data_IF_815783184764
#
_entry.id   IF_815783184764
#
_cell.length_a   1.000
_cell.length_b   1.000
_cell.length_c   1.000
_cell.angle_alpha   90.00
_cell.angle_beta   90.00
_cell.angle_gamma   90.00
#
_symmetry.space_group_name_H-M   'P 1'
#
loop_
_entity.id
_entity.type
_entity.pdbx_description
1 polymer ?
#
# COMPACT_ATOMS: atom_id res chain seq x y z
N UNK A 1 5.89 -21.91 -11.02
CA UNK A 1 6.31 -20.32 -10.71
C UNK A 1 4.85 -19.70 -9.53
N UNK A 2 5.39 -18.71 -8.69
CA UNK A 2 4.56 -18.20 -7.66
C UNK A 2 3.73 -17.10 -8.08
N UNK A 3 2.69 -17.20 -7.73
CA UNK A 3 2.25 -15.88 -8.00
C UNK A 3 2.55 -14.56 -7.82
N UNK A 4 2.87 -13.24 -8.45
CA UNK A 4 3.07 -12.17 -7.85
C UNK A 4 1.72 -11.07 -7.44
N UNK A 5 1.88 -11.03 -6.02
CA UNK A 5 1.42 -10.17 -5.31
C UNK A 5 1.77 -8.92 -5.17
N UNK A 6 0.60 -8.10 -5.57
CA UNK A 6 0.86 -6.61 -5.29
C UNK A 6 0.04 -5.59 -4.21
N UNK A 7 0.29 -4.77 -3.29
CA UNK A 7 -0.47 -4.42 -2.43
C UNK A 7 -0.57 -2.87 -2.60
N UNK A 8 -1.94 -2.31 -2.77
CA UNK A 8 -2.20 -1.51 -3.15
C UNK A 8 -2.96 -0.57 -1.91
N UNK A 9 -2.15 0.65 -0.57
CA UNK A 9 -2.56 0.90 0.02
C UNK A 9 -3.05 2.59 0.64
N UNK A 10 -4.48 2.74 0.76
CA UNK A 10 -4.99 3.49 0.74
C UNK A 10 -4.82 4.27 2.44
N UNK A 11 -3.94 5.07 2.37
CA UNK A 11 -3.27 5.74 3.71
C UNK A 11 -3.91 7.32 3.97
N UNK A 12 -4.26 7.25 5.38
CA UNK A 12 -4.24 8.69 6.23
C UNK A 12 -4.32 9.17 7.12
N UNK A 13 -3.32 9.95 7.60
CA UNK A 13 -3.38 10.16 9.01
C UNK A 13 -3.88 11.64 9.70
N UNK A 14 -4.62 11.99 10.24
CA UNK A 14 -4.71 13.25 10.82
C UNK A 14 -3.64 14.39 10.62
N UNK A 15 -2.75 13.89 10.99
CA UNK A 15 -1.14 15.03 11.48
C UNK A 15 -0.15 14.33 9.77
N UNK A 16 -0.62 13.58 9.05
CA UNK A 16 0.08 13.34 7.62
C UNK A 16 1.29 12.90 8.42
N UNK A 17 1.38 11.99 9.21
CA UNK A 17 2.43 11.20 9.53
C UNK A 17 2.27 9.76 9.38
N UNK A 18 3.49 8.73 9.55
CA UNK A 18 3.01 7.50 9.55
C UNK A 18 3.39 7.04 11.29
N UNK A 19 2.00 6.03 11.59
CA UNK A 19 2.43 5.83 13.01
C UNK A 19 3.37 4.62 12.91
N UNK A 20 4.08 4.11 13.88
CA UNK A 20 4.97 3.16 14.33
C UNK A 20 4.63 1.78 13.92
N UNK A 21 3.21 1.62 14.22
CA UNK A 21 2.50 0.35 14.21
C UNK A 21 2.56 -0.14 12.24
N UNK A 22 2.21 1.26 11.95
CA UNK A 22 1.95 1.09 10.77
C UNK A 22 3.53 1.41 10.01
N UNK A 23 4.19 1.69 10.06
CA UNK A 23 5.88 1.24 9.74
C UNK A 23 6.07 -0.24 9.77
N UNK A 24 5.91 -0.73 10.66
CA UNK A 24 6.27 -2.53 11.33
C UNK A 24 5.81 -3.00 10.50
N UNK A 25 4.23 -2.92 10.13
CA UNK A 25 3.60 -3.48 9.40
C UNK A 25 4.17 -3.60 7.52
N UNK A 26 4.27 -2.27 7.46
CA UNK A 26 5.28 -2.03 5.49
C UNK A 26 6.21 -2.85 5.92
N UNK A 27 6.93 -3.09 6.84
CA UNK A 27 8.98 -3.93 6.52
C UNK A 27 8.20 -5.42 6.60
N UNK A 28 7.27 -6.16 7.09
CA UNK A 28 6.67 -6.88 7.15
C UNK A 28 6.24 -7.26 5.35
N UNK A 29 5.33 -6.91 5.30
CA UNK A 29 4.39 -7.04 4.32
C UNK A 29 5.99 -6.90 2.93
N UNK A 30 6.58 -5.83 3.00
CA UNK A 30 7.56 -5.93 2.04
C UNK A 30 8.05 -6.79 1.34
N UNK A 31 8.18 -7.78 2.17
CA UNK A 31 8.48 -9.12 1.98
C UNK A 31 7.55 -10.36 1.31
N UNK A 32 6.37 -9.73 0.99
CA UNK A 32 5.38 -10.42 1.15
C UNK A 32 4.97 -10.18 -0.11
N UNK A 33 5.16 -9.13 -0.88
CA UNK A 33 4.53 -8.51 -1.67
C UNK A 33 5.61 -8.29 -3.16
N UNK A 34 5.51 -8.45 -3.87
CA UNK A 34 6.28 -7.85 -5.31
C UNK A 34 6.78 -6.39 -5.15
N UNK A 35 5.23 -5.75 -4.70
CA UNK A 35 5.66 -3.86 -4.98
C UNK A 35 4.26 -3.69 -4.39
N UNK A 36 4.85 -2.59 -3.30
CA UNK A 36 3.37 -1.90 -2.70
C UNK A 36 3.36 -0.71 -3.30
N UNK A 37 2.07 0.16 -3.28
CA UNK A 37 1.86 0.88 -3.95
C UNK A 37 0.92 1.90 -2.66
N UNK A 38 1.80 3.06 -2.15
CA UNK A 38 1.23 3.79 -0.97
C UNK A 38 0.59 4.84 -1.65
N UNK A 39 -0.86 5.10 -1.27
CA UNK A 39 -1.40 6.56 -1.73
C UNK A 39 -2.04 6.59 -0.63
N UNK A 40 -1.28 8.25 -0.07
CA UNK A 40 -1.81 8.77 0.67
C UNK A 40 -2.57 10.31 0.92
N UNK A 41 -3.12 10.50 1.59
CA UNK A 41 -3.54 11.71 1.28
C UNK A 41 -2.97 12.24 2.69
N UNK A 42 -2.62 13.56 2.70
CA UNK A 42 -2.45 14.76 3.35
C UNK A 42 -1.08 13.94 4.32
N UNK A 43 0.17 13.02 3.70
CA UNK A 43 0.77 13.01 4.13
C UNK A 43 2.06 13.93 4.48
N UNK A 44 2.85 14.32 5.43
CA UNK A 44 4.16 15.47 5.21
C UNK A 44 5.13 14.26 4.20
N UNK A 45 5.79 15.20 3.53
CA UNK A 45 7.46 14.57 2.60
C UNK A 45 8.46 13.72 3.64
N UNK A 46 8.64 14.83 4.48
CA UNK A 46 9.62 14.41 5.36
C UNK A 46 9.16 12.75 6.26
N UNK A 47 8.16 12.15 6.04
CA UNK A 47 7.97 11.04 6.25
C UNK A 47 8.34 9.97 5.34
N UNK A 48 8.38 10.09 4.23
CA UNK A 48 8.97 9.12 2.93
C UNK A 48 10.13 8.74 3.13
N UNK A 49 11.01 9.41 4.24
CA UNK A 49 12.27 9.11 4.30
C UNK A 49 12.56 7.76 5.07
N UNK A 50 11.00 7.40 6.19
CA UNK A 50 11.20 6.73 7.16
C UNK A 50 10.56 5.44 6.37
N UNK A 51 10.55 4.95 5.19
CA UNK A 51 10.03 3.82 4.22
C UNK A 51 10.96 3.72 3.37
N UNK A 52 10.80 2.14 2.72
CA UNK A 52 11.83 1.54 1.73
C UNK A 52 11.69 2.91 0.42
N UNK A 53 12.54 2.72 -0.16
CA UNK A 53 12.88 3.55 -1.52
C UNK A 53 11.73 2.50 -2.36
N UNK A 54 12.10 1.49 -2.20
CA UNK A 54 11.13 0.72 -3.50
C UNK A 54 9.33 0.25 -3.09
N UNK A 55 9.38 1.12 -2.58
CA UNK A 55 7.54 1.33 -2.25
C UNK A 55 7.20 2.68 -2.56
N UNK A 56 6.00 2.75 -4.19
CA UNK A 56 5.76 4.10 -4.56
C UNK A 56 5.22 4.39 -3.61
N UNK A 57 5.45 5.55 -3.58
CA UNK A 57 4.35 6.74 -2.89
C UNK A 57 4.12 7.77 -3.62
N UNK A 58 2.54 7.98 -3.78
CA UNK A 58 2.06 9.23 -3.97
C UNK A 58 0.83 10.07 -3.07
N UNK A 59 1.08 11.27 -2.57
CA UNK A 59 0.77 12.19 -2.19
C UNK A 59 -0.59 12.47 -3.07
N UNK A 60 -1.97 12.50 -2.19
CA UNK A 60 -2.76 13.78 -3.03
C UNK A 60 -3.53 14.45 -2.30
N UNK A 61 -4.29 14.84 -2.62
CA UNK A 61 -5.61 15.75 -1.88
C UNK A 61 -6.53 15.00 -1.69
N UNK A 62 -6.73 15.47 -0.37
CA UNK A 62 -7.93 15.09 1.09
C UNK A 62 -9.20 15.33 -0.34
N UNK A 63 -9.62 14.62 -1.31
CA UNK A 63 -11.01 14.65 -1.76
C UNK A 63 -11.10 13.54 -2.27
N UNK A 64 -12.16 12.56 -1.84
CA UNK A 64 -12.85 11.65 -2.26
C UNK A 64 -12.21 10.87 -0.82
N UNK A 65 -12.78 9.56 -1.57
CA UNK A 65 -12.40 8.40 0.01
C UNK A 65 -11.56 7.31 -0.55
N UNK A 66 -11.15 6.27 -0.04
CA UNK A 66 -10.08 5.42 0.18
C UNK A 66 -10.11 4.78 -1.76
N UNK A 67 -11.64 5.12 -2.25
CA UNK A 67 -11.62 4.46 -3.14
C UNK A 67 -10.82 5.06 -4.72
N UNK A 68 -10.58 6.00 -4.27
CA UNK A 68 -9.55 7.04 -5.46
C UNK A 68 -8.31 6.92 -5.22
N UNK A 69 -7.88 6.52 -3.79
CA UNK A 69 -6.03 6.38 -3.66
C UNK A 69 -5.86 4.45 -4.18
N UNK A 70 -6.72 3.91 -4.17
CA UNK A 70 -7.02 2.51 -4.81
C UNK A 70 -7.12 3.06 -6.32
N UNK A 71 -7.91 3.48 -6.75
CA UNK A 71 -8.06 3.44 -8.44
C UNK A 71 -6.64 4.33 -8.58
N UNK A 72 -5.88 5.39 -8.04
CA UNK A 72 -4.67 5.81 -8.07
C UNK A 72 -3.36 4.74 -8.59
N UNK A 73 -3.76 4.19 -7.22
CA UNK A 73 -2.84 2.84 -6.88
C UNK A 73 -2.92 1.78 -8.22
N UNK A 74 -4.13 1.63 -8.60
CA UNK A 74 -4.35 0.60 -9.61
C UNK A 74 -4.00 0.99 -11.01
N UNK A 75 -4.62 2.08 -11.29
CA UNK A 75 -3.24 2.62 -12.56
C UNK A 75 -2.22 2.80 -12.79
N UNK A 76 -1.50 2.93 -11.56
CA UNK A 76 -0.05 2.77 -11.91
C UNK A 76 0.30 1.00 -11.80
N UNK A 77 -0.31 0.63 -11.32
CA UNK A 77 -0.06 -0.74 -11.26
C UNK A 77 -0.12 -1.48 -12.76
N UNK A 78 -1.46 -1.24 -13.05
CA UNK A 78 -1.70 -1.10 -14.74
C UNK A 78 -0.58 -0.68 -15.81
N UNK A 79 -0.83 0.74 -15.58
CA UNK A 79 0.82 1.08 -16.65
C UNK A 79 2.20 0.35 -16.58
N UNK A 80 2.38 0.32 -15.41
CA UNK A 80 3.59 -0.70 -15.04
C UNK A 80 3.69 -2.14 -15.91
N UNK A 81 2.36 -2.84 -15.94
CA UNK A 81 2.12 -4.06 -15.75
C UNK A 81 1.14 -4.72 -17.62
N UNK A 82 1.21 -3.60 -17.55
CA UNK A 82 -0.13 -3.91 -19.26
C UNK A 82 0.13 -4.93 -19.65
N UNK A 83 1.61 -5.84 -20.36
CA UNK A 83 1.91 -6.00 -21.02
C UNK A 83 2.20 -7.69 -20.45
N UNK A 84 1.88 -7.81 -18.97
CA UNK A 84 1.97 -9.03 -18.08
C UNK A 84 1.33 -9.21 -16.94
N UNK A 85 -0.16 -9.35 -16.92
CA UNK A 85 -0.84 -9.14 -16.09
C UNK A 85 -1.50 -10.71 -15.45
N UNK A 86 -1.02 -11.66 -15.87
CA UNK A 86 -1.33 -13.16 -16.15
C UNK A 86 -0.64 -13.34 -14.53
N UNK A 87 -1.40 -14.44 -13.72
CA UNK A 87 -0.95 -14.56 -12.37
C UNK A 87 -0.51 -13.81 -11.65
N UNK A 88 -1.36 -11.82 -11.78
CA UNK A 88 -0.91 -10.93 -10.99
C UNK A 88 -1.98 -10.94 -9.76
N UNK A 89 -1.63 -10.91 -8.98
CA UNK A 89 -3.08 -10.53 -7.36
C UNK A 89 -2.83 -8.64 -7.18
N UNK A 90 -3.98 -8.28 -6.94
CA UNK A 90 -3.88 -7.23 -6.52
C UNK A 90 -4.53 -7.04 -5.07
N UNK A 91 -4.16 -6.49 -3.93
CA UNK A 91 -4.74 -6.45 -2.80
C UNK A 91 -5.01 -5.19 -2.36
N UNK A 92 -6.28 -5.11 -1.96
CA UNK A 92 -6.43 -3.52 -1.35
C UNK A 92 -6.14 -3.59 0.31
N UNK A 93 -5.80 -2.45 0.89
CA UNK A 93 -5.85 -2.43 1.86
C UNK A 93 -6.22 -0.49 2.50
N UNK A 94 -6.61 -0.64 3.72
CA UNK A 94 -6.77 0.65 4.30
C UNK A 94 -6.06 0.66 5.49
N UNK A 95 -5.16 1.72 5.85
CA UNK A 95 -4.72 2.20 6.60
C UNK A 95 -5.44 1.75 8.16
N UNK A 96 -6.52 1.73 8.02
CA UNK A 96 -7.48 1.74 9.49
C UNK A 96 -7.62 -0.09 9.86
N UNK A 97 -6.53 -0.62 9.31
CA UNK A 97 -6.67 -2.17 9.67
C UNK A 97 -5.28 -2.53 10.24
N UNK A 98 -4.46 -1.71 10.34
CA UNK A 98 -2.88 -2.10 10.31
C UNK A 98 -2.84 -2.48 11.80
N UNK A 99 -3.58 -1.83 12.89
CA UNK A 99 -3.16 -1.67 14.04
C UNK A 99 -3.66 -3.31 14.96
N UNK A 100 -4.33 -4.25 13.96
CA UNK A 100 -4.34 -5.88 14.43
C UNK A 100 -3.57 -6.86 14.59
N UNK A 101 -4.08 -8.01 14.25
CA UNK A 101 -2.64 -8.61 14.37
C UNK A 101 -2.00 -8.86 13.02
N UNK A 102 -0.74 -8.63 12.77
CA UNK A 102 -0.41 -8.20 11.12
C UNK A 102 -0.17 -9.58 10.65
N UNK A 103 -0.09 -11.02 11.33
CA UNK A 103 0.10 -12.35 10.50
C UNK A 103 -1.18 -12.91 10.21
N UNK A 104 -2.56 -12.63 11.49
CA UNK A 104 -3.57 -12.83 11.13
C UNK A 104 -4.07 -12.15 9.57
N UNK A 105 -4.11 -10.83 9.73
CA UNK A 105 -4.23 -10.12 8.73
C UNK A 105 -3.85 -10.49 7.57
N UNK A 106 -2.45 -10.65 7.13
CA UNK A 106 -1.58 -11.08 5.76
C UNK A 106 -2.53 -12.69 5.45
N UNK A 107 -2.78 -13.48 6.44
CA UNK A 107 -3.60 -14.57 6.10
C UNK A 107 -4.82 -14.63 5.85
N UNK A 108 -5.45 -14.07 6.25
CA UNK A 108 -6.55 -12.75 5.32
C UNK A 108 -6.73 -12.65 3.88
N UNK A 109 -5.93 -12.23 3.99
CA UNK A 109 -5.60 -11.43 2.68
C UNK A 109 -5.20 -12.31 1.30
N UNK A 110 -4.12 -12.86 1.98
CA UNK A 110 -3.49 -13.75 0.63
C UNK A 110 -4.13 -15.88 1.60
N UNK A 111 -5.13 -15.86 1.71
CA UNK A 111 -5.78 -17.05 1.54
C UNK A 111 -6.58 -17.51 0.19
#
# INVERSE_FOLDING_TARGET
MLNENYLIIAHYHSKGLFRQDFLNLLRQQQKKFSKIYLISTNLKKKEIKKISKKIYVKIRENKGYDFLSWKIGIDKFLKENRNNLKKKHIFLLNSRYYFYDNKKFVRQILK
#
